data_IF_060152228009
#
_entry.id   IF_060152228009
#
_cell.length_a   1.000
_cell.length_b   1.000
_cell.length_c   1.000
_cell.angle_alpha   90.00
_cell.angle_beta   90.00
_cell.angle_gamma   90.00
#
_symmetry.space_group_name_H-M   'P 1'
#
loop_
_entity.id
_entity.type
_entity.pdbx_description
1 polymer ?
#
# COMPACT_ATOMS: atom_id res chain seq x y z
N UNK A 1 -8.10 4.92 -12.95
CA UNK A 1 -6.68 4.88 -12.17
C UNK A 1 -5.93 4.00 -12.14
N UNK A 2 -5.78 2.96 -12.85
CA UNK A 2 -4.57 1.84 -13.52
C UNK A 2 -4.17 2.97 -14.75
N UNK A 3 -4.97 2.97 -15.56
CA UNK A 3 -4.74 3.91 -17.03
C UNK A 3 -3.73 5.14 -16.73
N UNK A 4 -3.88 5.56 -15.54
CA UNK A 4 -2.84 7.22 -15.05
C UNK A 4 -1.70 6.55 -14.58
N UNK A 5 -1.81 5.21 -13.51
CA UNK A 5 -0.35 4.96 -13.24
C UNK A 5 0.41 4.19 -14.33
N UNK A 6 -0.10 3.71 -15.03
CA UNK A 6 0.60 3.24 -16.40
C UNK A 6 1.48 4.35 -17.17
N UNK A 7 0.93 5.38 -17.17
CA UNK A 7 1.51 6.91 -17.91
C UNK A 7 2.09 7.55 -17.31
N UNK A 8 2.52 7.42 -16.27
CA UNK A 8 3.58 8.04 -15.95
C UNK A 8 4.89 8.16 -16.35
N UNK A 9 5.84 9.13 -15.98
CA UNK A 9 7.01 9.18 -16.34
C UNK A 9 7.49 10.04 -15.83
N UNK A 10 8.16 10.17 -14.58
CA UNK A 10 8.84 8.83 -13.49
C UNK A 10 7.80 8.26 -13.08
N UNK A 11 8.03 6.82 -13.23
CA UNK A 11 6.93 5.81 -12.35
C UNK A 11 6.46 5.87 -11.18
N UNK A 12 5.33 5.89 -10.87
CA UNK A 12 4.39 5.75 -9.34
C UNK A 12 4.42 5.10 -8.87
N UNK A 13 5.38 3.35 -9.19
CA UNK A 13 5.05 2.38 -8.42
C UNK A 13 6.21 2.58 -7.72
N UNK A 14 6.13 1.68 -6.41
CA UNK A 14 7.33 1.71 -5.48
C UNK A 14 8.08 0.25 -5.42
N UNK A 15 8.85 -0.33 -5.23
CA UNK A 15 9.58 -1.52 -5.25
C UNK A 15 8.65 -2.61 -3.62
N UNK A 16 8.87 -1.61 -2.81
CA UNK A 16 8.34 -2.13 -1.72
C UNK A 16 7.29 -1.16 -0.64
N UNK A 17 6.96 -1.72 -0.02
CA UNK A 17 6.18 -1.15 1.10
C UNK A 17 6.47 0.04 2.15
N UNK A 18 7.88 -0.20 2.20
CA UNK A 18 8.68 0.86 2.79
C UNK A 18 9.04 1.97 2.43
N UNK A 19 9.46 1.53 0.80
CA UNK A 19 9.93 2.77 -0.24
C UNK A 19 8.64 3.46 -0.29
N UNK A 20 7.77 3.17 -0.10
CA UNK A 20 6.00 4.11 -0.45
C UNK A 20 5.82 4.59 0.83
N UNK A 21 6.03 4.29 1.76
CA UNK A 21 6.21 4.74 2.92
C UNK A 21 7.18 6.29 3.53
N UNK A 22 8.15 5.67 2.88
CA UNK A 22 9.11 7.13 3.09
C UNK A 22 9.01 7.77 1.94
N UNK A 23 8.35 7.29 0.25
CA UNK A 23 7.59 8.00 -0.58
C UNK A 23 7.04 9.52 -0.24
N UNK A 24 5.85 8.94 0.68
CA UNK A 24 4.38 9.18 1.09
C UNK A 24 5.08 10.94 2.26
N UNK A 25 5.88 10.07 3.10
CA UNK A 25 6.39 11.33 3.79
C UNK A 25 7.44 12.30 3.53
N UNK A 26 8.04 11.97 2.53
CA UNK A 26 8.69 12.82 1.88
C UNK A 26 8.12 13.49 0.27
N UNK A 27 7.13 13.63 0.37
CA UNK A 27 6.52 14.03 -0.72
C UNK A 27 5.03 15.36 -0.32
N UNK A 28 5.19 15.84 0.73
CA UNK A 28 4.06 16.76 1.71
C UNK A 28 3.02 16.55 1.29
N UNK A 29 2.56 15.45 0.72
CA UNK A 29 1.04 15.89 0.39
C UNK A 29 1.09 15.16 -0.72
N UNK A 30 1.56 15.62 -1.52
CA UNK A 30 2.02 15.30 -3.32
C UNK A 30 2.04 13.80 -3.87
N UNK A 31 2.01 12.93 -3.03
CA UNK A 31 1.82 11.54 -3.06
C UNK A 31 1.14 10.80 -2.13
N UNK A 32 0.02 9.80 -2.54
CA UNK A 32 -0.46 9.23 -2.44
C UNK A 32 -0.14 7.40 -2.62
N UNK A 33 -0.13 6.96 -1.18
CA UNK A 33 0.07 5.16 -1.74
C UNK A 33 -0.76 4.17 -1.21
N UNK A 34 -0.78 3.42 -2.25
CA UNK A 34 -2.15 2.46 -2.00
C UNK A 34 -1.65 0.88 -1.24
N UNK A 35 -2.01 0.80 -0.39
CA UNK A 35 -1.16 -0.59 0.68
C UNK A 35 -2.75 -1.33 1.24
N UNK A 36 -2.37 -2.55 1.78
CA UNK A 36 -3.04 -3.74 2.21
C UNK A 36 -3.49 -2.77 3.77
N UNK A 37 -4.88 -2.67 4.04
CA UNK A 37 -5.55 -2.28 5.03
C UNK A 37 -4.69 -2.80 6.43
N UNK A 38 -4.38 -3.91 7.04
CA UNK A 38 -3.68 -4.69 7.91
C UNK A 38 -2.18 -3.87 8.02
N UNK A 39 -1.86 -3.43 6.87
CA UNK A 39 -0.36 -2.96 6.75
C UNK A 39 -0.50 -0.92 7.19
N UNK A 40 -1.60 -1.11 6.36
CA UNK A 40 -1.91 0.93 6.98
C UNK A 40 -2.14 1.09 8.12
N UNK A 41 -2.76 0.34 9.09
CA UNK A 41 -3.56 0.26 10.40
C UNK A 41 -1.97 0.12 11.08
N UNK A 42 -0.85 -0.98 10.98
CA UNK A 42 0.34 -0.74 11.33
C UNK A 42 1.30 0.50 11.45
N UNK A 43 1.42 0.51 9.97
CA UNK A 43 2.13 2.05 9.99
C UNK A 43 1.36 3.37 10.23
N UNK A 44 0.29 3.69 10.42
CA UNK A 44 -0.51 4.79 11.04
C UNK A 44 -0.42 4.72 12.34
N UNK A 45 -0.28 3.81 13.13
CA UNK A 45 0.05 3.52 14.82
C UNK A 45 1.28 3.79 14.91
N UNK A 46 2.66 3.88 14.22
CA UNK A 46 3.74 4.17 14.54
C UNK A 46 4.19 5.37 13.55
N UNK A 47 3.33 5.46 12.60
CA UNK A 47 4.07 7.08 11.91
C UNK A 47 2.32 7.93 12.26
N UNK A 48 2.56 9.12 12.99
CA UNK A 48 1.81 9.77 13.31
C UNK A 48 1.44 10.67 12.45
N UNK A 49 2.19 11.06 11.28
CA UNK A 49 2.51 11.70 9.98
C UNK A 49 1.64 11.39 9.04
N UNK A 50 1.25 10.19 9.21
CA UNK A 50 0.32 8.76 8.29
C UNK A 50 -0.84 9.00 8.95
N UNK A 51 -1.97 9.27 7.72
CA UNK A 51 -2.91 8.90 7.66
C UNK A 51 -3.62 8.21 6.52
N UNK A 52 -5.05 7.15 7.31
CA UNK A 52 -5.78 6.64 6.31
C UNK A 52 -6.25 7.41 5.31
N UNK A 53 -6.75 7.51 4.15
CA UNK A 53 -7.96 8.44 3.56
C UNK A 53 -9.28 7.29 3.07
N UNK A 54 -10.16 7.53 3.41
CA UNK A 54 -11.15 6.80 3.26
C UNK A 54 -11.28 5.10 3.44
N UNK A 55 -11.98 4.86 3.08
CA UNK A 55 -12.22 3.26 3.27
C UNK A 55 -11.52 1.78 2.45
N UNK A 56 -11.26 0.80 2.71
CA UNK A 56 -11.10 -0.60 2.14
C UNK A 56 -11.63 -0.39 0.52
N UNK A 57 -10.51 -0.53 -0.46
CA UNK A 57 -11.57 -0.70 -1.67
C UNK A 57 -12.14 -1.87 -1.80
N UNK A 58 -11.62 -3.42 -1.31
CA UNK A 58 -12.28 -4.54 -1.60
C UNK A 58 -11.70 -5.00 0.41
N UNK A 59 -12.22 -6.87 0.29
CA UNK A 59 -12.03 -7.09 1.61
C UNK A 59 -11.50 -8.37 0.84
N UNK A 60 -10.09 -8.82 1.51
CA UNK A 60 -9.50 -10.02 1.34
C UNK A 60 -9.40 -10.26 2.74
N UNK A 61 -8.57 -11.84 2.85
CA UNK A 61 -7.95 -12.21 3.74
C UNK A 61 -6.93 -12.95 3.87
N UNK A 62 -5.91 -13.27 4.55
CA UNK A 62 -4.96 -14.32 4.45
C UNK A 62 -5.26 -15.25 4.55
N UNK A 63 -4.53 -16.86 4.05
CA UNK A 63 -4.63 -18.43 3.64
C UNK A 63 -3.62 -18.53 4.24
N UNK A 64 -3.00 -20.32 4.76
CA UNK A 64 -2.39 -20.67 4.86
C UNK A 64 -2.33 -21.73 3.36
N UNK A 65 -1.26 -21.11 2.70
CA UNK A 65 -1.15 -21.98 0.99
C UNK A 65 -0.38 -23.54 1.36
N UNK A 66 -1.32 -24.69 0.90
CA UNK A 66 -0.27 -25.85 1.52
C UNK A 66 -0.49 -26.28 -0.23
N UNK A 67 0.54 -27.34 -0.58
CA UNK A 67 1.10 -27.91 -1.81
C UNK A 67 -0.68 -28.69 -1.86
N UNK A 68 -1.04 -28.83 -3.56
CA UNK A 68 -2.27 -30.00 -3.69
C UNK A 68 -1.94 -31.43 -3.16
N UNK A 69 -2.77 -32.15 -2.33
CA UNK A 69 -2.38 -33.31 -2.30
C UNK A 69 -1.56 -33.94 -0.93
N UNK A 70 -1.46 -32.34 0.09
CA UNK A 70 -0.68 -32.98 1.28
C UNK A 70 -1.44 -32.72 2.46
N UNK A 71 -2.38 -33.54 2.00
CA UNK A 71 -3.41 -33.94 3.73
C UNK A 71 -4.01 -35.34 3.86
#
# INVERSE_FOLDING_TARGET
MFTFMESQNPTVYTKSNEEGVKRVQKSDGQYAYMMESSSIEYITERYCDLTQVGGPLDSKSYGIALPPGKL
#
